data_IF_765050052135
#
_entry.id   IF_765050052135
#
_cell.length_a   1.000
_cell.length_b   1.000
_cell.length_c   1.000
_cell.angle_alpha   90.00
_cell.angle_beta   90.00
_cell.angle_gamma   90.00
#
_symmetry.space_group_name_H-M   'P 1'
#
loop_
_entity.id
_entity.type
_entity.pdbx_description
1 polymer ?
#
# COMPACT_ATOMS: atom_id res chain seq x y z
N UNK A 1 -48.76 -20.37 45.02
CA UNK A 1 -48.72 -18.84 46.08
C UNK A 1 -47.68 -18.72 46.21
N UNK A 2 -47.25 -17.45 46.52
CA UNK A 2 -47.57 -15.71 46.20
C UNK A 2 -46.62 -15.46 45.42
N UNK A 3 -46.23 -14.06 44.71
CA UNK A 3 -47.26 -12.81 44.43
C UNK A 3 -46.52 -12.07 43.19
N UNK A 4 -47.18 -11.47 41.91
CA UNK A 4 -47.47 -10.22 41.99
C UNK A 4 -45.99 -9.28 41.74
N UNK A 5 -45.55 -8.28 41.12
CA UNK A 5 -46.61 -7.63 40.06
C UNK A 5 -45.28 -6.72 39.23
N UNK A 6 -45.31 -6.46 38.50
CA UNK A 6 -45.50 -4.96 37.48
C UNK A 6 -44.15 -4.23 37.68
N UNK A 7 -43.12 -3.59 37.12
CA UNK A 7 -43.39 -2.49 36.48
C UNK A 7 -42.08 -2.02 34.86
N UNK A 8 -42.59 -1.26 34.07
CA UNK A 8 -41.76 -0.68 33.03
C UNK A 8 -40.96 -0.03 33.30
N UNK A 9 -39.86 0.36 32.67
CA UNK A 9 -39.26 1.44 32.25
C UNK A 9 -37.77 1.92 32.39
N UNK A 10 -37.03 1.67 31.15
CA UNK A 10 -36.51 3.02 30.08
C UNK A 10 -34.45 3.27 30.88
N UNK A 11 -34.30 3.10 30.15
CA UNK A 11 -33.22 3.35 29.28
C UNK A 11 -32.24 4.66 30.60
N UNK A 12 -30.70 4.51 30.56
CA UNK A 12 -29.83 5.47 30.51
C UNK A 12 -28.29 4.76 30.40
N UNK A 13 -27.44 5.12 29.53
CA UNK A 13 -25.86 4.83 28.98
C UNK A 13 -25.30 5.56 30.21
N UNK A 14 -24.38 4.47 30.33
CA UNK A 14 -22.61 5.52 30.21
C UNK A 14 -21.85 4.31 30.82
N UNK A 15 -20.61 4.13 30.31
CA UNK A 15 -18.92 3.65 30.22
C UNK A 15 -18.58 2.59 30.33
N UNK A 16 -18.03 2.24 29.77
CA UNK A 16 -16.21 1.33 29.37
C UNK A 16 -16.03 0.93 30.92
N UNK A 17 -15.37 0.19 31.37
CA UNK A 17 -14.39 -0.55 30.91
C UNK A 17 -13.74 -1.95 31.95
N UNK A 18 -12.91 -2.41 31.18
CA UNK A 18 -11.69 -3.62 31.46
C UNK A 18 -11.97 -4.91 32.45
N UNK A 19 -11.80 -5.98 32.06
CA UNK A 19 -11.84 -6.90 33.10
C UNK A 19 -11.90 -8.60 32.13
N UNK A 20 -10.29 -8.90 31.84
CA UNK A 20 -9.72 -9.57 31.39
C UNK A 20 -10.67 -11.03 31.31
N UNK A 21 -10.54 -11.85 30.06
CA UNK A 21 -10.04 -13.23 30.19
C UNK A 21 -9.11 -13.84 29.08
N UNK A 22 -8.69 -14.39 29.82
CA UNK A 22 -6.95 -15.12 28.82
C UNK A 22 -7.18 -16.28 28.21
N UNK A 23 -7.22 -16.65 26.77
CA UNK A 23 -7.53 -18.16 26.43
C UNK A 23 -7.49 -18.32 25.16
N UNK A 24 -6.45 -18.53 24.50
CA UNK A 24 -6.36 -19.47 23.09
C UNK A 24 -5.77 -18.58 21.30
N UNK A 25 -4.92 -19.12 21.66
CA UNK A 25 -4.03 -18.96 19.99
C UNK A 25 -4.67 -20.00 19.23
N UNK A 26 -5.32 -19.23 18.34
CA UNK A 26 -5.26 -20.04 16.57
C UNK A 26 -5.62 -18.99 15.85
N UNK A 27 -3.90 -17.90 15.25
CA UNK A 27 -3.72 -17.73 14.48
C UNK A 27 -4.09 -18.85 13.36
N UNK A 28 -4.65 -18.41 12.34
CA UNK A 28 -4.69 -18.67 10.67
C UNK A 28 -5.87 -18.21 9.84
N UNK A 29 -5.61 -17.98 8.88
CA UNK A 29 -6.25 -17.58 7.49
C UNK A 29 -6.93 -16.40 8.11
N UNK A 30 -6.27 -15.08 7.87
CA UNK A 30 -7.16 -13.96 7.09
C UNK A 30 -6.59 -14.13 5.18
N UNK A 31 -7.09 -14.38 4.44
CA UNK A 31 -6.76 -14.07 3.20
C UNK A 31 -7.32 -12.66 2.51
N UNK A 32 -6.32 -11.71 2.73
CA UNK A 32 -7.23 -10.56 1.72
C UNK A 32 -6.05 -10.51 0.41
N UNK A 33 -6.74 -11.07 -0.07
CA UNK A 33 -6.52 -10.74 -1.99
C UNK A 33 -7.87 -11.14 -2.67
N UNK A 34 -7.94 -10.28 -3.45
CA UNK A 34 -8.01 -9.02 -4.02
C UNK A 34 -8.92 -7.65 -3.47
N UNK A 35 -8.52 -6.63 -4.30
CA UNK A 35 -9.57 -5.45 -4.46
C UNK A 35 -8.89 -4.86 -6.00
N UNK A 36 -9.46 -5.60 -6.84
CA UNK A 36 -10.10 -5.20 -8.10
C UNK A 36 -11.41 -4.16 -8.04
N UNK A 37 -10.98 -2.61 -7.59
CA UNK A 37 -11.80 -1.90 -7.77
C UNK A 37 -12.48 -1.39 -8.82
N UNK A 38 -13.12 -1.55 -9.98
CA UNK A 38 -13.56 -0.96 -11.01
C UNK A 38 -14.84 -0.64 -10.76
N UNK A 39 -15.35 0.67 -11.10
CA UNK A 39 -16.54 1.27 -11.32
C UNK A 39 -16.63 2.93 -10.87
N UNK A 40 -16.70 3.66 -12.39
CA UNK A 40 -16.36 4.98 -11.88
C UNK A 40 -17.87 5.59 -13.09
N UNK A 41 -18.60 5.43 -12.83
CA UNK A 41 -20.11 6.21 -13.74
C UNK A 41 -19.65 7.41 -13.19
N UNK A 42 -19.59 8.31 -14.49
CA UNK A 42 -19.93 10.27 -14.74
C UNK A 42 -21.25 10.64 -16.32
N UNK A 43 -21.77 11.19 -15.70
CA UNK A 43 -22.98 11.85 -16.21
C UNK A 43 -22.77 12.02 -18.02
N UNK A 44 -22.93 10.97 -19.15
CA UNK A 44 -22.56 10.93 -20.36
C UNK A 44 -21.64 10.25 -20.84
N UNK A 45 -21.57 9.00 -20.90
CA UNK A 45 -20.77 8.02 -21.82
C UNK A 45 -19.35 7.63 -21.85
N UNK A 46 -18.63 8.54 -21.03
CA UNK A 46 -17.19 7.75 -20.61
C UNK A 46 -17.16 6.88 -19.98
N UNK A 47 -17.08 5.34 -20.49
CA UNK A 47 -16.78 4.37 -19.49
C UNK A 47 -15.10 3.99 -20.23
N UNK A 48 -14.35 3.38 -19.60
CA UNK A 48 -13.48 2.69 -19.23
C UNK A 48 -13.12 1.28 -18.50
N UNK A 49 -12.31 0.48 -18.81
CA UNK A 49 -11.59 -0.32 -18.14
C UNK A 49 -10.26 -0.72 -18.15
N UNK A 50 -9.59 -0.58 -16.41
CA UNK A 50 -8.41 -1.52 -16.33
C UNK A 50 -7.88 -2.82 -16.15
N UNK A 51 -7.05 -3.08 -16.86
CA UNK A 51 -7.08 -4.63 -16.93
C UNK A 51 -4.94 -4.92 -16.79
N UNK A 52 -4.91 -5.96 -15.78
CA UNK A 52 -3.74 -6.83 -15.80
C UNK A 52 -3.86 -8.30 -15.88
N UNK A 53 -3.12 -8.68 -17.07
CA UNK A 53 -3.64 -10.20 -17.46
C UNK A 53 -2.36 -10.75 -17.06
N UNK A 54 -1.72 -10.49 -16.94
CA UNK A 54 -0.54 -11.24 -16.17
C UNK A 54 -0.48 -11.42 -15.24
N UNK A 55 -1.00 -10.32 -14.10
CA UNK A 55 -1.60 -10.68 -12.88
C UNK A 55 -2.73 -11.50 -11.96
N UNK A 56 -2.42 -11.81 -11.48
CA UNK A 56 -2.72 -13.24 -10.92
C UNK A 56 -3.53 -13.26 -9.10
N UNK A 57 -4.19 -14.18 -8.59
CA UNK A 57 -4.36 -13.54 -7.31
C UNK A 57 -2.82 -14.05 -6.39
N UNK A 58 -2.35 -15.25 -7.11
CA UNK A 58 -0.77 -15.43 -6.31
C UNK A 58 0.38 -14.11 -6.59
N UNK A 59 0.25 -13.48 -7.86
CA UNK A 59 1.35 -13.08 -8.64
C UNK A 59 2.05 -12.14 -7.27
N UNK A 60 2.23 -12.12 -6.41
CA UNK A 60 3.16 -11.33 -5.68
C UNK A 60 2.92 -11.60 -4.22
N UNK A 61 2.33 -13.03 -3.95
CA UNK A 61 2.71 -13.93 -3.20
C UNK A 61 4.17 -15.00 -2.42
N UNK A 62 4.43 -14.94 -1.11
CA UNK A 62 5.89 -15.95 -0.91
C UNK A 62 6.90 -15.21 -2.11
N UNK A 63 6.79 -14.05 -2.24
CA UNK A 63 7.94 -13.68 -3.44
C UNK A 63 9.51 -13.99 -2.62
N UNK A 64 10.59 -14.39 -3.23
CA UNK A 64 12.04 -13.77 -2.52
C UNK A 64 12.73 -13.17 -3.50
N UNK A 65 13.50 -12.67 -2.78
CA UNK A 65 14.77 -11.52 -3.99
C UNK A 65 15.64 -12.21 -4.97
N UNK A 66 14.92 -11.45 -5.61
CA UNK A 66 15.07 -11.39 -7.43
C UNK A 66 14.28 -11.79 -7.96
N UNK A 67 12.78 -11.98 -8.15
CA UNK A 67 11.78 -11.98 -8.33
C UNK A 67 11.80 -11.18 -8.96
N UNK A 68 10.78 -11.12 -10.23
CA UNK A 68 10.27 -10.74 -10.80
C UNK A 68 8.40 -10.93 -10.62
N UNK A 69 7.64 -9.75 -10.45
CA UNK A 69 6.11 -9.44 -10.41
C UNK A 69 6.00 -9.27 -11.94
N UNK A 70 4.93 -9.53 -12.25
CA UNK A 70 4.22 -9.31 -13.64
C UNK A 70 2.73 -8.56 -13.53
N UNK A 71 2.91 -7.39 -13.88
CA UNK A 71 1.39 -6.57 -13.73
C UNK A 71 0.81 -5.54 -15.01
N UNK A 72 1.57 -5.63 -15.74
CA UNK A 72 0.89 -4.63 -17.12
C UNK A 72 -0.62 -4.33 -17.02
N UNK A 73 -0.44 -3.15 -16.75
CA UNK A 73 -1.78 -2.14 -16.41
C UNK A 73 -1.98 -1.86 -17.37
N UNK A 74 -3.27 -1.87 -18.49
CA UNK A 74 -3.63 -1.37 -19.70
C UNK A 74 -4.82 -0.74 -19.05
N UNK A 75 -5.21 0.59 -20.18
CA UNK A 75 -6.83 0.84 -20.06
C UNK A 75 -7.23 0.45 -21.48
N UNK A 76 -8.82 0.58 -21.73
CA UNK A 76 -9.32 0.47 -22.15
C UNK A 76 -10.69 1.16 -22.79
N UNK A 77 -10.94 2.25 -24.15
CA UNK A 77 -11.83 3.20 -24.01
C UNK A 77 -12.99 1.89 -24.47
N UNK A 78 -13.93 2.33 -23.08
CA UNK A 78 -15.29 1.71 -23.95
C UNK A 78 -17.11 2.45 -24.34
N UNK A 79 -16.16 4.18 -24.21
CA UNK A 79 -17.18 4.99 -24.69
C UNK A 79 -17.41 4.99 -26.16
N UNK A 80 -18.18 5.93 -26.79
CA UNK A 80 -18.21 5.95 -28.01
C UNK A 80 -17.27 6.94 -28.55
N UNK A 81 -16.76 7.48 -28.12
CA UNK A 81 -15.33 8.99 -28.67
C UNK A 81 -14.08 8.93 -27.77
N UNK A 82 -13.03 9.20 -28.45
CA UNK A 82 -11.85 9.66 -28.35
C UNK A 82 -11.82 10.07 -26.67
N UNK A 83 -10.97 9.36 -26.01
CA UNK A 83 -10.69 10.39 -24.55
C UNK A 83 -8.93 9.98 -24.20
N UNK A 84 -8.46 11.17 -23.95
CA UNK A 84 -7.19 10.90 -23.07
C UNK A 84 -7.51 10.65 -22.22
N UNK A 85 -6.34 9.35 -21.31
CA UNK A 85 -6.25 8.79 -20.16
C UNK A 85 -4.87 8.96 -19.29
N UNK A 86 -5.15 9.10 -18.28
CA UNK A 86 -4.56 9.09 -16.87
C UNK A 86 -4.56 7.73 -16.14
N UNK A 87 -3.57 7.16 -15.61
CA UNK A 87 -3.26 6.50 -14.30
C UNK A 87 -2.60 6.86 -12.93
N UNK A 88 -3.42 6.63 -11.98
CA UNK A 88 -2.28 6.67 -10.88
C UNK A 88 -1.92 5.63 -10.31
N UNK A 89 -0.49 5.86 -9.85
CA UNK A 89 0.04 4.72 -8.87
C UNK A 89 0.35 5.04 -7.61
N UNK A 90 -0.41 4.30 -6.85
CA UNK A 90 -0.19 4.64 -5.11
C UNK A 90 0.48 3.18 -4.58
N UNK A 91 1.74 3.09 -3.64
CA UNK A 91 2.56 2.25 -2.90
C UNK A 91 1.86 2.27 -1.57
N UNK A 92 1.30 1.17 -1.76
CA UNK A 92 0.58 0.80 -0.04
C UNK A 92 1.12 0.18 1.09
N UNK A 93 1.38 -0.20 2.37
CA UNK A 93 1.55 -1.11 3.22
C UNK A 93 0.28 -2.78 2.96
N UNK A 94 0.75 -3.32 3.45
CA UNK A 94 -0.24 -5.22 3.59
C UNK A 94 -1.35 -4.37 4.09
N UNK A 95 -1.90 -3.36 5.01
CA UNK A 95 -2.83 -3.02 5.73
C UNK A 95 -3.83 -1.94 4.37
N UNK A 96 -3.03 -1.74 3.44
CA UNK A 96 -3.53 -0.58 2.49
C UNK A 96 -3.69 0.72 2.76
N UNK A 97 -2.45 1.15 3.76
CA UNK A 97 -1.96 2.76 3.81
C UNK A 97 -1.01 3.09 3.05
N UNK A 98 -0.92 4.31 2.24
CA UNK A 98 -0.20 4.56 1.66
C UNK A 98 1.55 4.83 2.39
N UNK A 99 2.21 4.51 1.73
CA UNK A 99 3.96 4.42 1.92
C UNK A 99 4.71 5.71 0.73
N UNK A 100 5.77 5.95 1.14
CA UNK A 100 6.04 7.07 0.01
C UNK A 100 7.00 5.80 -1.33
N UNK A 101 7.12 6.39 -1.85
CA UNK A 101 7.67 5.84 -3.22
C UNK A 101 9.44 4.99 -2.47
N UNK A 102 10.00 6.10 -1.75
CA UNK A 102 11.38 6.00 -1.27
C UNK A 102 11.10 4.33 0.29
N UNK A 103 10.00 4.26 0.40
CA UNK A 103 9.88 3.19 1.35
C UNK A 103 9.68 2.02 0.14
N UNK A 104 9.00 2.36 -0.57
CA UNK A 104 8.88 0.92 -1.43
C UNK A 104 10.36 0.27 -2.28
N UNK A 105 10.63 1.70 -2.65
CA UNK A 105 12.26 1.48 -3.40
C UNK A 105 13.21 0.74 -2.64
N UNK A 106 12.91 0.65 -1.06
CA UNK A 106 13.52 -0.34 -0.49
C UNK A 106 13.66 -1.69 -0.71
N UNK A 107 12.74 -2.10 -1.30
CA UNK A 107 12.39 -3.52 -1.46
C UNK A 107 12.47 -4.07 -2.76
N UNK A 108 11.87 -3.19 -3.63
CA UNK A 108 11.74 -3.33 -5.16
C UNK A 108 11.35 -2.13 -5.74
N UNK A 109 11.50 -2.32 -7.28
CA UNK A 109 11.32 -1.32 -8.73
C UNK A 109 10.09 -1.53 -9.04
N UNK A 110 9.85 -0.84 -9.58
CA UNK A 110 9.08 -0.86 -10.44
C UNK A 110 9.87 -0.95 -11.74
N UNK A 111 9.89 -1.68 -12.87
CA UNK A 111 10.66 -1.67 -13.90
C UNK A 111 9.85 -1.97 -15.18
N UNK A 112 10.11 -1.54 -16.50
CA UNK A 112 9.89 -1.81 -17.88
C UNK A 112 8.92 -1.05 -18.20
N UNK A 113 8.50 0.38 -17.72
CA UNK A 113 8.00 1.70 -18.17
C UNK A 113 7.85 2.07 -19.42
N UNK A 114 6.66 1.88 -20.42
CA UNK A 114 6.75 2.61 -21.40
C UNK A 114 6.83 4.16 -21.64
N UNK A 115 8.22 4.54 -21.95
CA UNK A 115 8.07 6.07 -21.65
C UNK A 115 7.81 6.63 -23.17
N UNK A 116 7.72 6.10 -23.85
CA UNK A 116 7.66 6.54 -25.51
C UNK A 116 5.75 6.61 -25.65
N UNK A 117 4.95 6.00 -24.77
CA UNK A 117 3.29 6.14 -25.40
C UNK A 117 2.97 6.80 -23.45
N UNK A 118 3.63 6.54 -22.43
CA UNK A 118 3.11 7.07 -21.17
C UNK A 118 3.99 8.24 -20.73
N UNK A 119 3.84 9.64 -20.21
CA UNK A 119 4.68 10.17 -19.12
C UNK A 119 3.96 10.61 -17.95
N UNK A 120 5.05 10.67 -17.03
CA UNK A 120 4.93 10.82 -15.63
C UNK A 120 4.65 12.80 -15.48
N UNK A 121 3.38 12.86 -15.12
CA UNK A 121 3.36 14.39 -14.93
C UNK A 121 3.22 14.78 -13.56
N UNK A 122 3.14 14.25 -12.17
CA UNK A 122 3.14 15.00 -11.12
C UNK A 122 3.32 13.32 -10.09
N UNK A 123 3.61 13.95 -8.82
CA UNK A 123 4.28 13.22 -7.62
C UNK A 123 3.55 13.84 -6.53
N UNK A 124 3.12 12.88 -5.76
CA UNK A 124 2.33 13.73 -4.64
C UNK A 124 3.55 13.62 -3.16
N UNK A 125 3.19 14.17 -2.44
CA UNK A 125 3.76 14.38 -1.38
C UNK A 125 3.74 13.08 -0.40
N UNK A 126 2.87 11.58 -1.04
CA UNK A 126 2.91 10.62 -0.57
C UNK A 126 3.69 9.79 -1.03
N UNK A 127 4.28 9.85 -2.31
CA UNK A 127 4.87 9.38 -3.32
C UNK A 127 4.20 8.65 -4.23
N UNK A 128 3.06 8.94 -4.46
CA UNK A 128 1.79 8.52 -5.17
C UNK A 128 2.09 8.88 -6.71
N UNK A 129 2.13 8.45 -7.93
CA UNK A 129 2.19 8.92 -9.12
C UNK A 129 1.06 9.03 -10.00
N UNK A 130 1.08 9.94 -10.85
CA UNK A 130 0.39 10.35 -11.91
C UNK A 130 1.52 10.08 -13.47
N UNK A 131 0.20 9.43 -14.08
CA UNK A 131 1.10 9.43 -15.82
C UNK A 131 -0.56 9.15 -16.38
N UNK A 132 0.11 10.06 -17.75
CA UNK A 132 -0.64 10.60 -19.23
C UNK A 132 -0.10 9.43 -20.29
N UNK A 133 -1.19 8.91 -20.49
CA UNK A 133 -0.85 8.34 -22.12
C UNK A 133 -0.89 9.83 -23.50
N UNK A 134 0.25 9.64 -23.88
CA UNK A 134 0.46 11.21 -24.91
C UNK A 134 -0.69 11.22 -26.04
N UNK A 135 -1.04 9.59 -26.20
CA UNK A 135 -2.11 9.88 -27.47
C UNK A 135 -3.55 9.88 -27.05
N UNK A 136 -4.42 10.28 -27.92
CA UNK A 136 -5.72 9.92 -27.25
C UNK A 136 -6.54 8.91 -27.88
N UNK A 137 -7.31 8.00 -26.94
CA UNK A 137 -7.42 7.00 -26.75
C UNK A 137 -8.53 6.32 -27.62
N UNK A 138 -8.79 5.95 -28.87
CA UNK A 138 -10.16 5.77 -29.89
C UNK A 138 -11.05 4.80 -28.95
N UNK A 139 -12.30 5.35 -29.62
CA UNK A 139 -13.16 4.24 -29.19
C UNK A 139 -12.97 2.51 -28.92
N UNK A 140 -13.27 1.88 -28.42
CA UNK A 140 -12.91 0.43 -28.43
C UNK A 140 -11.44 0.34 -28.45
N UNK A 141 -10.75 0.99 -28.59
CA UNK A 141 -8.94 1.06 -28.45
C UNK A 141 -8.87 0.58 -27.34
N UNK A 142 -7.38 0.34 -27.13
CA UNK A 142 -6.70 0.64 -25.24
C UNK A 142 -5.21 1.05 -26.21
N UNK A 143 -4.79 1.04 -24.53
CA UNK A 143 -3.46 1.86 -24.48
C UNK A 143 -2.33 0.61 -24.27
N UNK A 144 -1.04 1.10 -24.71
CA UNK A 144 0.01 0.60 -24.24
C UNK A 144 0.00 -0.51 -22.70
N UNK A 145 0.69 -0.92 -22.00
CA UNK A 145 1.12 -1.10 -20.52
C UNK A 145 1.86 -0.24 -19.98
N UNK A 146 1.37 0.39 -18.66
CA UNK A 146 2.33 1.49 -18.31
C UNK A 146 3.60 1.07 -17.80
N UNK A 147 4.13 -0.19 -17.07
CA UNK A 147 4.90 -0.89 -17.00
C UNK A 147 4.66 -2.17 -16.84
N UNK A 148 5.36 -3.25 -17.19
CA UNK A 148 5.24 -4.66 -16.89
C UNK A 148 6.01 -5.02 -15.72
N UNK A 149 6.60 -5.13 -14.81
CA UNK A 149 7.55 -5.83 -14.05
C UNK A 149 7.36 -4.82 -13.09
N UNK A 150 7.48 -6.07 -11.55
CA UNK A 150 8.02 -5.46 -10.20
C UNK A 150 9.11 -6.27 -9.74
N UNK A 151 10.10 -5.73 -9.81
CA UNK A 151 11.40 -6.43 -9.72
C UNK A 151 12.13 -6.18 -7.94
N UNK A 152 11.67 -7.10 -7.28
CA UNK A 152 12.32 -7.44 -5.87
C UNK A 152 13.66 -7.81 -6.31
N UNK A 153 14.54 -6.78 -5.01
CA UNK A 153 15.63 -6.95 -5.08
C UNK A 153 16.16 -8.18 -4.43
N UNK A 154 17.40 -8.39 -4.95
CA UNK A 154 18.23 -9.44 -4.75
C UNK A 154 19.21 -9.28 -3.76
N UNK A 155 19.35 -7.97 -3.16
CA UNK A 155 20.21 -7.64 -2.29
C UNK A 155 20.17 -8.12 -0.95
N UNK A 156 18.35 -7.86 -0.49
CA UNK A 156 17.94 -8.82 0.47
C UNK A 156 18.76 -10.09 1.00
N UNK A 157 19.14 -9.81 2.28
CA UNK A 157 19.83 -11.20 2.92
C UNK A 157 18.90 -11.28 4.07
N UNK A 158 19.01 -12.82 4.33
CA UNK A 158 18.54 -13.28 5.38
C UNK A 158 19.69 -13.29 6.66
N UNK A 159 19.64 -12.81 7.48
CA UNK A 159 20.68 -13.00 8.75
C UNK A 159 20.01 -13.38 10.18
N UNK A 160 20.35 -14.40 11.17
CA UNK A 160 20.00 -14.49 12.38
C UNK A 160 20.55 -13.23 13.52
N UNK A 161 19.40 -12.53 14.03
CA UNK A 161 19.73 -11.70 15.24
C UNK A 161 19.60 -12.65 16.29
N UNK A 162 20.43 -13.00 17.24
CA UNK A 162 20.10 -13.12 18.77
C UNK A 162 20.10 -11.76 19.43
N UNK A 163 18.90 -11.68 20.31
CA UNK A 163 18.96 -10.53 21.08
C UNK A 163 19.30 -10.97 22.48
N UNK A 164 19.71 -10.77 23.84
CA UNK A 164 20.08 -10.91 24.94
C UNK A 164 19.58 -9.56 25.93
N UNK A 165 18.44 -10.27 26.56
CA UNK A 165 18.06 -9.16 27.89
C UNK A 165 19.27 -9.09 28.66
N UNK A 166 19.96 -8.02 29.53
CA UNK A 166 20.67 -8.44 30.08
C UNK A 166 20.14 -7.85 31.20
N UNK A 167 19.89 -8.49 32.92
CA UNK A 167 19.35 -7.87 33.92
C UNK A 167 20.70 -7.44 34.96
N UNK A 168 20.95 -6.54 35.43
CA UNK A 168 22.02 -5.75 36.34
C UNK A 168 21.43 -5.26 37.65
N UNK A 169 21.48 -6.14 38.70
CA UNK A 169 21.20 -6.48 40.39
C UNK A 169 22.36 -5.29 40.66
N UNK A 170 21.92 -4.15 40.89
CA UNK A 170 22.63 -3.02 41.84
C UNK A 170 22.62 -3.26 43.24
N UNK A 171 23.31 -2.78 44.26
CA UNK A 171 23.49 -2.38 45.52
C UNK A 171 23.35 -0.96 45.46
N UNK A 172 22.32 -0.85 46.29
CA UNK A 172 21.98 0.95 46.55
C UNK A 172 22.10 1.20 47.37
N UNK A 173 22.19 2.72 47.94
CA UNK A 173 22.45 3.14 49.20
C UNK A 173 21.10 3.72 49.79
N UNK A 174 20.67 4.59 50.59
CA UNK A 174 19.36 4.39 51.11
C UNK A 174 18.42 5.75 50.71
N UNK A 175 19.31 5.98 49.58
CA UNK A 175 18.99 7.06 48.78
C UNK A 175 18.47 6.76 47.14
N UNK A 176 18.97 5.49 46.95
CA UNK A 176 18.67 4.29 46.11
C UNK A 176 20.07 4.69 45.03
N UNK A 177 21.13 5.65 45.11
CA UNK A 177 22.10 5.42 44.35
C UNK A 177 22.88 4.06 44.04
N UNK A 178 23.59 3.82 43.06
CA UNK A 178 23.67 2.48 42.63
C UNK A 178 25.46 2.36 42.78
N UNK A 179 25.75 1.85 43.74
CA UNK A 179 26.85 1.74 44.67
C UNK A 179 28.00 0.70 43.86
N UNK A 180 27.42 -1.02 43.55
CA UNK A 180 28.18 -1.41 43.05
C UNK A 180 27.15 -2.58 42.31
N UNK A 181 27.41 -3.50 41.14
CA UNK A 181 26.95 -4.69 40.79
C UNK A 181 27.03 -5.75 41.50
N UNK A 182 26.01 -6.44 41.55
CA UNK A 182 25.87 -7.47 42.77
C UNK A 182 25.96 -8.75 41.32
N UNK A 183 24.92 -8.63 40.34
CA UNK A 183 24.95 -9.77 39.76
C UNK A 183 24.39 -9.27 38.23
N UNK A 184 25.05 -9.52 37.37
CA UNK A 184 24.32 -9.94 36.01
C UNK A 184 24.52 -10.90 35.09
N UNK A 185 22.39 -11.17 35.43
CA UNK A 185 21.65 -12.56 34.36
C UNK A 185 21.74 -11.65 33.17
N UNK A 186 21.90 -12.91 31.66
CA UNK A 186 21.62 -12.45 30.79
C UNK A 186 20.98 -13.55 30.08
N UNK A 187 19.93 -13.65 29.36
CA UNK A 187 18.83 -14.33 28.92
C UNK A 187 18.52 -14.44 27.39
N UNK A 188 19.11 -14.94 26.37
CA UNK A 188 19.21 -14.88 25.41
C UNK A 188 18.03 -15.43 24.63
N UNK A 189 17.32 -14.48 23.90
CA UNK A 189 16.14 -14.87 23.18
C UNK A 189 16.60 -15.95 21.66
N UNK A 190 15.83 -16.51 21.83
CA UNK A 190 15.40 -17.65 20.11
C UNK A 190 15.63 -16.24 18.87
N UNK A 191 16.86 -16.99 18.34
CA UNK A 191 17.50 -15.72 17.16
C UNK A 191 16.10 -15.57 16.44
N UNK A 192 16.06 -14.45 16.33
CA UNK A 192 14.78 -14.09 14.82
C UNK A 192 15.39 -13.98 13.19
N UNK A 193 15.06 -13.98 12.47
CA UNK A 193 15.46 -14.04 11.03
C UNK A 193 15.14 -12.28 10.96
N UNK A 194 16.43 -11.48 10.74
CA UNK A 194 16.52 -10.37 9.99
C UNK A 194 16.49 -10.26 8.48
N UNK A 195 15.67 -9.40 7.59
CA UNK A 195 15.79 -9.05 6.38
C UNK A 195 17.01 -7.94 6.37
N UNK A 196 18.03 -7.75 5.83
CA UNK A 196 18.72 -6.50 5.21
C UNK A 196 18.78 -6.10 3.95
N UNK A 197 18.80 -4.74 3.75
CA UNK A 197 19.07 -4.57 2.86
C UNK A 197 20.67 -4.69 2.17
N UNK A 198 21.26 -4.01 0.89
CA UNK A 198 22.11 -3.72 0.53
C UNK A 198 23.56 -2.94 1.30
N UNK A 199 22.84 -2.27 2.03
CA UNK A 199 23.67 -1.24 2.94
C UNK A 199 23.73 -1.71 4.36
N UNK A 200 23.02 -3.09 4.81
CA UNK A 200 22.79 -3.44 5.93
C UNK A 200 21.61 -2.97 6.65
N UNK A 201 20.89 -2.22 6.53
CA UNK A 201 19.92 -1.59 7.45
C UNK A 201 18.79 -2.94 7.57
N UNK A 202 18.36 -3.27 8.62
CA UNK A 202 16.77 -4.19 8.89
C UNK A 202 16.13 -3.72 8.14
N UNK A 203 15.26 -4.31 7.12
CA UNK A 203 14.04 -4.03 6.39
C UNK A 203 12.40 -4.64 6.87
N UNK A 204 13.00 -5.60 7.28
CA UNK A 204 12.24 -6.66 8.21
C UNK A 204 12.48 -7.36 10.00
N UNK A 205 11.57 -7.42 10.23
CA UNK A 205 11.59 -8.84 11.20
C UNK A 205 11.26 -10.00 11.04
N UNK A 206 11.42 -11.21 10.63
CA UNK A 206 10.86 -12.44 10.75
C UNK A 206 10.36 -12.68 9.46
N UNK A 207 9.95 -11.97 8.52
CA UNK A 207 9.46 -11.88 7.10
C UNK A 207 9.78 -10.86 6.17
N UNK A 208 9.49 -11.60 4.61
CA UNK A 208 9.93 -10.03 3.64
C UNK A 208 8.53 -8.86 3.67
N UNK A 209 8.50 -7.84 3.62
CA UNK A 209 7.70 -6.82 3.93
C UNK A 209 6.65 -7.27 2.94
N UNK A 210 5.58 -6.78 3.21
CA UNK A 210 4.09 -6.70 2.64
C UNK A 210 3.62 -5.35 1.80
N UNK A 211 3.60 -5.11 0.59
CA UNK A 211 3.53 -3.94 0.14
C UNK A 211 1.99 -4.72 -1.50
N UNK A 212 1.62 -3.10 -1.19
CA UNK A 212 0.63 -3.08 -2.58
C UNK A 212 0.99 -2.36 -3.54
N UNK A 213 0.41 -2.26 -4.78
CA UNK A 213 0.75 -1.59 -5.97
C UNK A 213 -0.40 -1.30 -6.46
N UNK A 214 -1.51 -0.25 -6.37
CA UNK A 214 -2.56 -0.01 -6.72
C UNK A 214 -2.61 0.85 -7.94
N UNK A 215 -3.13 0.36 -8.99
CA UNK A 215 -3.25 1.27 -10.09
C UNK A 215 -4.79 1.93 -10.46
N UNK A 216 -5.33 2.92 -10.67
CA UNK A 216 -6.30 3.27 -10.93
C UNK A 216 -6.44 4.61 -11.98
N UNK A 217 -7.02 4.14 -13.13
CA UNK A 217 -7.81 4.85 -14.22
C UNK A 217 -8.35 5.85 -14.54
N UNK A 218 -7.87 7.08 -15.03
CA UNK A 218 -9.20 7.80 -15.10
C UNK A 218 -8.87 8.66 -16.37
N UNK A 219 -10.08 9.26 -17.20
CA UNK A 219 -10.37 9.47 -18.71
C UNK A 219 -10.97 10.95 -18.61
N UNK A 220 -10.70 11.52 -19.64
CA UNK A 220 -11.46 12.80 -20.48
C UNK A 220 -11.75 12.94 -21.35
N UNK A 221 -12.81 13.20 -22.37
CA UNK A 221 -13.08 13.71 -23.56
C UNK A 221 -12.27 14.17 -24.37
N UNK A 222 -11.62 13.46 -25.51
CA UNK A 222 -10.30 14.10 -26.55
C UNK A 222 -10.72 15.19 -26.80
N UNK A 223 -12.17 15.62 -27.25
CA UNK A 223 -12.53 16.63 -28.53
C UNK A 223 -12.63 18.04 -27.59
N UNK A 224 -12.53 17.75 -26.61
CA UNK A 224 -12.24 19.34 -25.55
C UNK A 224 -10.71 20.36 -25.64
N UNK A 225 -9.59 19.32 -26.13
CA UNK A 225 -8.48 19.31 -26.08
C UNK A 225 -7.71 19.60 -27.21
N UNK A 226 -6.66 19.92 -28.01
CA UNK A 226 -6.29 19.83 -28.71
C UNK A 226 -5.15 18.72 -28.75
N UNK A 227 -4.60 18.20 -27.63
CA UNK A 227 -3.46 17.53 -27.35
C UNK A 227 -3.44 17.07 -26.16
N UNK A 228 -2.62 15.85 -25.74
CA UNK A 228 -2.72 15.66 -23.73
C UNK A 228 -2.41 16.28 -23.43
N UNK A 229 -1.45 17.61 -23.29
CA UNK A 229 -0.77 18.28 -22.85
C UNK A 229 -1.87 19.37 -22.08
N UNK A 230 -2.59 19.78 -23.03
CA UNK A 230 -3.89 20.53 -22.85
C UNK A 230 -5.04 19.60 -21.77
N UNK A 231 -4.65 18.40 -21.98
CA UNK A 231 -5.96 17.34 -21.41
C UNK A 231 -5.05 17.55 -19.72
N UNK A 232 -3.97 17.21 -19.58
CA UNK A 232 -3.23 17.05 -18.06
C UNK A 232 -3.98 17.77 -17.51
N UNK A 233 -4.11 19.32 -17.09
CA UNK A 233 -4.84 20.11 -16.35
C UNK A 233 -5.99 19.73 -15.36
N UNK A 234 -7.10 19.08 -16.12
CA UNK A 234 -8.38 18.65 -16.19
C UNK A 234 -8.12 17.04 -15.53
N UNK A 235 -7.14 16.27 -16.24
CA UNK A 235 -7.29 15.13 -15.24
C UNK A 235 -6.33 15.34 -13.88
N UNK A 236 -5.32 15.73 -13.58
CA UNK A 236 -5.18 16.21 -12.14
C UNK A 236 -6.00 16.96 -11.62
N UNK A 237 -7.06 17.59 -12.23
CA UNK A 237 -8.34 18.29 -11.16
C UNK A 237 -9.43 16.75 -10.55
N UNK A 238 -9.50 16.15 -11.98
CA UNK A 238 -10.33 14.89 -11.77
C UNK A 238 -9.72 13.74 -10.63
N UNK A 239 -8.51 13.06 -10.74
CA UNK A 239 -7.47 13.04 -9.94
C UNK A 239 -7.57 13.44 -8.33
N UNK A 240 -7.62 14.52 -8.54
CA UNK A 240 -7.46 15.45 -7.09
C UNK A 240 -8.76 15.47 -6.81
N UNK A 241 -10.15 15.46 -7.34
CA UNK A 241 -11.51 15.15 -6.93
C UNK A 241 -12.23 14.01 -5.98
N UNK A 242 -10.77 12.94 -6.41
CA UNK A 242 -10.95 11.23 -5.82
C UNK A 242 -9.88 10.99 -4.67
N UNK A 243 -8.48 12.33 -4.49
CA UNK A 243 -8.10 12.11 -4.00
C UNK A 243 -7.89 13.10 -2.31
N UNK A 244 -7.49 12.08 -1.28
CA UNK A 244 -7.91 12.95 -0.03
C UNK A 244 -7.03 14.29 -0.10
N UNK A 245 -7.13 15.40 0.81
CA UNK A 245 -6.65 16.87 0.50
C UNK A 245 -5.08 16.86 0.64
N UNK A 246 -5.05 16.06 1.84
CA UNK A 246 -3.36 16.24 2.06
C UNK A 246 -2.69 15.50 1.00
N UNK A 247 -3.43 14.94 0.42
CA UNK A 247 -2.66 13.44 -0.88
C UNK A 247 -2.45 13.98 -2.30
N UNK A 248 -3.18 15.42 -2.18
CA UNK A 248 -3.55 16.07 -3.73
C UNK A 248 -2.43 16.03 -4.57
N UNK A 249 -2.23 16.34 -5.55
CA UNK A 249 -1.09 16.48 -6.78
C UNK A 249 -1.43 17.96 -7.05
N UNK A 250 0.25 18.71 -6.85
CA UNK A 250 0.19 19.80 -7.58
C UNK A 250 0.38 19.76 -8.76
N UNK A 251 -0.22 20.42 -10.00
CA UNK A 251 0.40 20.44 -11.69
C UNK A 251 1.69 21.36 -11.02
N UNK A 252 2.78 21.02 -12.11
CA UNK A 252 3.67 21.64 -12.35
C UNK A 252 3.61 22.47 -13.18
#
# INVERSE_FOLDING_TARGET
MNKMKKITATAAAMAISAGLAVGGTLAYLNSVTETKTNTFTSGKNITTTLTETEWTTDSGKNYTPGDVIRKNPVMKNESDQAVYMAIKVDYTDSQGSLMSAEAFEKYASVTDFDLDDWEKIAVNQDGSEMWVYKSAVEAGSATEALFNNVEVYTGITEEWSSAAKTTTVYKCDADGNKLEIIDVDSEEYDPTVIYKDQDGNIVDAGTLPSFNIKVTGFAVQASTFADYEEAQPELVKLVNSRTAAGSQFTAD
#
